data_IF_630719829992
#
_entry.id   IF_630719829992
#
_cell.length_a   1.000
_cell.length_b   1.000
_cell.length_c   1.000
_cell.angle_alpha   90.00
_cell.angle_beta   90.00
_cell.angle_gamma   90.00
#
_symmetry.space_group_name_H-M   'P 1'
#
loop_
_entity.id
_entity.type
_entity.pdbx_description
1 polymer ?
#
# COMPACT_ATOMS: atom_id res chain seq x y z
N UNK A 1 -13.40 23.20 -5.03
CA UNK A 1 -13.00 21.39 -4.39
C UNK A 1 -14.87 21.63 -3.84
N UNK A 2 -15.60 19.94 -4.13
CA UNK A 2 -16.61 19.78 -3.85
C UNK A 2 -16.75 19.44 -2.21
N UNK A 3 -17.32 19.39 -1.71
CA UNK A 3 -17.40 19.68 0.00
C UNK A 3 -17.52 18.02 0.54
N UNK A 4 -17.90 17.49 -0.18
CA UNK A 4 -18.26 15.98 0.17
C UNK A 4 -17.71 14.83 0.07
N UNK A 5 -16.14 15.20 -0.81
CA UNK A 5 -15.17 13.72 -0.47
C UNK A 5 -14.80 12.71 0.55
N UNK A 6 -15.88 13.01 1.74
CA UNK A 6 -15.94 11.81 2.78
C UNK A 6 -15.90 10.28 2.33
N UNK A 7 -14.43 10.27 1.71
CA UNK A 7 -14.19 8.38 1.70
C UNK A 7 -13.89 7.96 2.59
N UNK A 8 -14.29 6.65 2.55
CA UNK A 8 -14.20 5.55 4.02
C UNK A 8 -12.28 5.99 4.09
N UNK A 9 -11.79 6.45 5.47
CA UNK A 9 -10.77 6.45 5.27
C UNK A 9 -9.99 4.93 6.50
N UNK A 10 -9.43 4.05 6.19
CA UNK A 10 -8.97 2.89 6.83
C UNK A 10 -7.21 3.45 7.39
N UNK A 11 -7.10 2.76 8.49
CA UNK A 11 -5.78 3.12 8.83
C UNK A 11 -5.34 1.85 9.13
N UNK A 12 -4.16 1.39 8.45
CA UNK A 12 -3.64 -0.43 8.90
C UNK A 12 -1.63 0.20 8.97
N UNK A 13 -1.17 0.19 10.19
CA UNK A 13 0.25 0.91 10.61
C UNK A 13 1.07 -0.19 9.29
N UNK A 14 0.84 -1.95 9.86
CA UNK A 14 1.41 -2.46 9.10
C UNK A 14 1.58 -2.36 7.51
N UNK A 15 2.65 -1.88 6.75
CA UNK A 15 2.90 -1.73 5.61
C UNK A 15 2.25 -2.66 4.45
N UNK A 16 2.49 -4.07 4.89
CA UNK A 16 2.01 -5.04 4.17
C UNK A 16 0.62 -5.42 3.84
N UNK A 17 0.70 -5.67 5.61
CA UNK A 17 -1.55 -5.47 5.34
C UNK A 17 -1.99 -4.67 4.76
N UNK A 18 -1.16 -3.42 4.54
CA UNK A 18 -2.13 -1.91 3.87
C UNK A 18 -1.76 -1.99 2.56
N UNK A 19 -1.18 -2.89 1.45
CA UNK A 19 -0.92 -3.27 0.51
C UNK A 19 -2.45 -4.14 -0.06
N UNK A 20 -2.01 -5.48 1.31
CA UNK A 20 -2.84 -6.53 0.72
C UNK A 20 -4.53 -6.20 1.03
N UNK A 21 -4.64 -5.08 2.07
CA UNK A 21 -6.10 -4.96 1.89
C UNK A 21 -6.29 -4.21 1.65
N UNK A 22 -5.89 -3.03 0.39
CA UNK A 22 -6.05 -2.16 -0.82
C UNK A 22 -6.45 -3.39 -1.73
N UNK A 23 -5.44 -4.46 -2.17
CA UNK A 23 -6.12 -5.74 -3.43
C UNK A 23 -7.11 -6.43 -2.62
N UNK A 24 -7.41 -6.35 -1.65
CA UNK A 24 -9.11 -7.42 -1.52
C UNK A 24 -10.13 -6.08 -1.42
N UNK A 25 -10.16 -4.76 -1.11
CA UNK A 25 -11.03 -4.42 -1.24
C UNK A 25 -11.44 -3.74 -2.73
N UNK A 26 -10.10 -3.77 -3.16
CA UNK A 26 -10.46 -3.23 -4.74
C UNK A 26 -10.85 -3.98 -6.00
N UNK A 27 -11.88 -3.55 -6.92
CA UNK A 27 -12.63 -4.12 -7.52
C UNK A 27 -12.20 -4.40 -9.26
N UNK A 28 -12.53 -5.12 -9.94
CA UNK A 28 -11.93 -4.95 -11.18
C UNK A 28 -12.36 -3.42 -11.96
N UNK A 29 -11.27 -3.23 -12.56
CA UNK A 29 -10.93 -2.07 -13.11
C UNK A 29 -10.66 -0.75 -12.05
N UNK A 30 -10.89 -0.67 -11.15
CA UNK A 30 -10.53 0.01 -10.01
C UNK A 30 -8.60 0.42 -10.16
N UNK A 31 -7.99 1.48 -10.06
CA UNK A 31 -6.61 2.23 -9.77
C UNK A 31 -6.53 2.21 -8.41
N UNK A 32 -4.82 1.20 -7.98
CA UNK A 32 -4.57 1.48 -6.81
C UNK A 32 -3.17 2.15 -6.72
N UNK A 33 -3.18 3.55 -6.43
CA UNK A 33 -2.38 4.26 -6.06
C UNK A 33 -1.49 3.98 -4.90
N UNK A 34 0.08 3.27 -4.59
CA UNK A 34 0.82 3.20 -3.86
C UNK A 34 1.72 4.40 -3.81
N UNK A 35 1.55 5.49 -2.62
CA UNK A 35 2.16 6.70 -2.72
C UNK A 35 3.55 6.73 -1.10
N UNK A 36 4.49 7.60 -1.46
CA UNK A 36 5.44 7.82 -0.59
C UNK A 36 6.78 7.33 -0.46
N UNK A 37 6.97 6.14 -1.18
CA UNK A 37 8.13 5.00 -0.90
C UNK A 37 8.94 5.27 -2.06
N UNK A 38 8.33 5.32 -3.47
CA UNK A 38 8.68 5.00 -4.74
C UNK A 38 9.64 3.75 -5.02
N UNK A 39 11.17 3.97 -5.44
CA UNK A 39 11.89 2.67 -5.59
C UNK A 39 12.69 2.40 -4.30
N UNK A 40 12.53 2.91 -3.13
CA UNK A 40 13.26 2.20 -2.22
C UNK A 40 12.88 0.61 -1.70
N UNK A 41 13.80 -0.18 -1.09
CA UNK A 41 14.13 -0.97 -0.85
C UNK A 41 14.05 -1.48 0.55
N UNK A 42 13.96 -0.64 1.40
CA UNK A 42 13.70 -0.67 2.64
C UNK A 42 12.68 0.11 3.05
N UNK A 43 11.99 -0.42 4.52
CA UNK A 43 11.33 0.29 5.53
C UNK A 43 12.07 0.53 7.03
N UNK A 44 12.08 1.93 7.56
CA UNK A 44 12.58 2.39 8.41
C UNK A 44 11.91 2.15 9.71
N UNK A 45 12.21 1.44 10.55
CA UNK A 45 11.22 1.23 11.96
C UNK A 45 12.15 1.56 13.20
N UNK A 46 11.88 2.03 13.55
CA UNK A 46 12.62 2.80 15.13
C UNK A 46 13.78 3.28 14.47
N UNK A 47 15.03 2.55 14.71
CA UNK A 47 16.22 2.91 14.05
C UNK A 47 17.01 2.03 12.89
N UNK A 48 16.22 0.92 12.81
CA UNK A 48 16.65 -0.18 11.60
C UNK A 48 15.79 -0.27 10.46
N UNK A 49 17.00 -0.56 9.41
CA UNK A 49 16.82 -0.69 7.92
C UNK A 49 15.63 -2.20 7.56
N UNK A 50 14.58 -2.19 7.42
CA UNK A 50 14.40 -3.68 6.98
C UNK A 50 13.89 -3.87 5.61
N UNK A 51 14.47 -4.89 4.89
CA UNK A 51 14.05 -5.25 3.60
C UNK A 51 12.95 -5.03 3.15
N UNK A 52 12.56 -3.91 2.45
CA UNK A 52 11.07 -4.26 2.26
C UNK A 52 10.89 -3.27 0.49
N UNK A 53 9.81 -4.18 -0.11
CA UNK A 53 9.91 -2.97 -1.72
C UNK A 53 8.16 -3.00 -1.56
N UNK A 54 7.59 -2.11 -1.51
CA UNK A 54 6.26 -1.78 -2.32
C UNK A 54 5.55 -2.76 -3.51
N UNK A 55 7.02 -2.69 -4.29
CA UNK A 55 6.61 -3.78 -5.71
C UNK A 55 6.50 -4.88 -5.52
N UNK A 56 7.59 -5.13 -5.14
CA UNK A 56 8.08 -7.02 -4.54
C UNK A 56 7.28 -7.46 -3.97
N UNK A 57 6.54 -6.53 -3.26
CA UNK A 57 5.65 -7.50 -2.32
C UNK A 57 3.98 -7.69 -3.14
N UNK A 58 3.55 -6.09 -3.87
CA UNK A 58 2.71 -6.15 -4.76
C UNK A 58 2.84 -7.16 -5.87
N UNK A 59 3.98 -7.79 -6.38
CA UNK A 59 4.30 -8.71 -7.54
C UNK A 59 4.07 -9.72 -6.96
N UNK A 60 4.44 -10.11 -5.81
CA UNK A 60 4.09 -11.42 -5.03
C UNK A 60 2.70 -11.87 -4.07
N UNK A 61 2.10 -10.76 -4.48
CA UNK A 61 0.76 -10.72 -4.06
C UNK A 61 -0.50 -11.29 -5.30
N UNK A 62 -0.18 -9.92 -6.60
CA UNK A 62 -0.96 -10.45 -8.06
C UNK A 62 -0.32 -11.37 -8.74
N UNK A 63 0.82 -12.37 -8.32
CA UNK A 63 0.81 -13.63 -9.28
C UNK A 63 -0.30 -14.31 -8.71
N UNK A 64 -1.34 -14.63 -9.10
CA UNK A 64 -2.46 -15.97 -8.86
C UNK A 64 -1.65 -17.50 -9.82
#
# INVERSE_FOLDING_TARGET
MPENWAGQRIIEPDRKLALARALQTAREDDVILVAGKGHEDYQIVGQQRLAFSDQQVLREMLVK
#
